data_IF_233343799198
#
_entry.id   IF_233343799198
#
_cell.length_a   1.000
_cell.length_b   1.000
_cell.length_c   1.000
_cell.angle_alpha   90.00
_cell.angle_beta   90.00
_cell.angle_gamma   90.00
#
_symmetry.space_group_name_H-M   'P 1'
#
loop_
_entity.id
_entity.type
_entity.pdbx_description
1 polymer ?
#
# COMPACT_ATOMS: atom_id res chain seq x y z
N UNK A 1 30.44 -4.30 7.58
CA UNK A 1 32.24 -3.85 6.90
C UNK A 1 31.54 -4.80 5.68
N UNK A 2 32.08 -4.19 4.26
CA UNK A 2 31.79 -5.01 3.34
C UNK A 2 33.15 -5.10 2.72
N UNK A 3 33.68 -6.16 2.21
CA UNK A 3 34.48 -6.47 1.20
C UNK A 3 34.55 -6.25 -0.53
N UNK A 4 35.75 -6.31 -0.94
CA UNK A 4 35.67 -6.06 -2.45
C UNK A 4 35.53 -7.11 -3.22
N UNK A 5 34.68 -8.39 -2.11
CA UNK A 5 34.14 -9.19 -2.95
C UNK A 5 32.76 -9.33 -3.05
N UNK A 6 32.12 -8.18 -1.81
CA UNK A 6 30.71 -8.26 -1.98
C UNK A 6 29.91 -8.24 -3.30
N UNK A 7 28.98 -8.80 -3.36
CA UNK A 7 27.72 -8.38 -4.38
C UNK A 7 27.43 -7.06 -4.44
N UNK A 8 27.82 -6.62 -5.80
CA UNK A 8 27.45 -5.58 -6.21
C UNK A 8 25.72 -5.40 -5.95
N UNK A 9 25.24 -3.99 -6.55
CA UNK A 9 24.10 -3.80 -6.76
C UNK A 9 23.66 -4.28 -8.65
N UNK A 10 23.04 -5.06 -9.23
CA UNK A 10 22.17 -5.13 -10.29
C UNK A 10 21.20 -4.76 -10.84
N UNK A 11 21.23 -4.12 -11.87
CA UNK A 11 20.29 -3.62 -12.68
C UNK A 11 19.23 -4.65 -12.51
N UNK A 12 19.28 -5.88 -12.66
CA UNK A 12 18.43 -7.05 -12.54
C UNK A 12 17.28 -7.03 -11.58
N UNK A 13 18.17 -6.45 -10.12
CA UNK A 13 17.87 -7.04 -8.94
C UNK A 13 16.89 -5.68 -8.56
N UNK A 14 17.36 -4.30 -8.89
CA UNK A 14 16.33 -3.21 -9.31
C UNK A 14 15.17 -3.32 -9.25
N UNK A 15 15.46 -3.82 -11.08
CA UNK A 15 13.93 -4.33 -11.50
C UNK A 15 12.60 -5.14 -10.84
N UNK A 16 13.38 -6.08 -10.35
CA UNK A 16 12.72 -6.94 -9.75
C UNK A 16 12.31 -6.44 -8.33
N UNK A 17 13.06 -5.80 -7.77
CA UNK A 17 12.35 -4.77 -6.74
C UNK A 17 11.19 -3.96 -6.89
N UNK A 18 11.25 -3.08 -8.29
CA UNK A 18 10.23 -1.84 -8.22
C UNK A 18 8.97 -2.80 -8.83
N UNK A 19 9.55 -3.88 -9.60
CA UNK A 19 7.90 -4.91 -9.89
C UNK A 19 7.31 -5.71 -8.63
N UNK A 20 8.01 -5.82 -7.84
CA UNK A 20 7.54 -6.24 -6.10
C UNK A 20 6.86 -5.05 -5.96
N UNK A 21 7.53 -3.89 -5.94
CA UNK A 21 6.82 -2.51 -5.07
C UNK A 21 5.22 -2.36 -5.76
N UNK A 22 5.36 -2.90 -7.21
CA UNK A 22 4.05 -1.98 -7.87
C UNK A 22 2.69 -3.40 -7.54
N UNK A 23 3.80 -4.47 -7.49
CA UNK A 23 2.17 -5.87 -7.49
C UNK A 23 1.74 -5.34 -5.83
N UNK A 24 2.70 -5.70 -4.68
CA UNK A 24 2.37 -4.95 -3.54
C UNK A 24 1.01 -3.84 -3.59
N UNK A 25 1.41 -3.19 -4.27
CA UNK A 25 0.64 -1.49 -4.36
C UNK A 25 -0.61 -2.15 -4.82
N UNK A 26 -0.89 -3.19 -5.96
CA UNK A 26 -1.90 -3.66 -7.03
C UNK A 26 -2.89 -4.59 -5.95
N UNK A 27 -2.08 -5.29 -4.74
CA UNK A 27 -2.55 -6.16 -3.81
C UNK A 27 -3.28 -5.11 -2.70
N UNK A 28 -2.65 -4.15 -2.62
CA UNK A 28 -3.08 -3.66 -1.28
C UNK A 28 -4.46 -2.88 -1.94
N UNK A 29 -4.33 -2.54 -3.14
CA UNK A 29 -6.01 -1.83 -3.30
C UNK A 29 -7.15 -2.94 -3.73
N UNK A 30 -6.59 -3.78 -4.33
CA UNK A 30 -7.57 -4.72 -4.24
C UNK A 30 -7.99 -5.46 -2.77
N UNK A 31 -7.27 -5.53 -1.84
CA UNK A 31 -7.72 -5.85 -0.52
C UNK A 31 -8.62 -4.86 0.08
N UNK A 32 -7.87 -3.55 -0.05
CA UNK A 32 -8.66 -2.35 0.51
C UNK A 32 -10.37 -2.20 -0.52
N UNK A 33 -10.61 -2.61 -1.47
CA UNK A 33 -11.45 -2.53 -2.85
C UNK A 33 -12.18 -3.87 -1.81
N UNK A 34 -12.07 -4.81 -1.63
CA UNK A 34 -13.15 -5.90 -1.24
C UNK A 34 -13.78 -5.63 -0.03
N UNK A 35 -12.61 -4.97 1.40
CA UNK A 35 -13.06 -4.84 2.49
C UNK A 35 -14.32 -4.07 2.27
N UNK A 36 -14.18 -2.77 1.36
CA UNK A 36 -15.31 -1.84 1.49
C UNK A 36 -16.09 -2.40 0.76
N UNK A 37 -16.31 -3.23 -0.21
CA UNK A 37 -17.63 -4.04 -0.95
C UNK A 37 -18.02 -4.83 0.37
N UNK A 38 -18.00 -5.43 1.26
CA UNK A 38 -18.21 -5.95 2.33
C UNK A 38 -18.62 -5.02 3.30
N UNK A 39 -18.80 -3.69 3.51
CA UNK A 39 -19.19 -2.35 4.19
C UNK A 39 -18.00 -2.28 5.06
N UNK A 40 -17.06 -3.24 5.00
CA UNK A 40 -15.71 -2.95 6.66
C UNK A 40 -14.75 -1.88 6.06
N UNK A 41 -14.27 -1.48 7.33
CA UNK A 41 -13.87 -0.72 6.99
C UNK A 41 -12.21 -1.46 7.15
N UNK A 42 -11.08 -0.63 6.15
CA UNK A 42 -9.85 -1.55 6.07
C UNK A 42 -9.04 -1.30 6.88
N UNK A 43 -8.27 -2.32 7.50
CA UNK A 43 -7.28 -2.42 8.72
C UNK A 43 -6.07 -3.27 8.21
N UNK A 44 -5.17 -2.01 8.53
CA UNK A 44 -3.76 -2.53 7.67
C UNK A 44 -3.04 -3.73 8.78
N UNK A 45 -3.38 -4.26 9.65
CA UNK A 45 -3.18 -5.61 10.46
C UNK A 45 -3.73 -6.40 9.30
N UNK A 46 -5.03 -6.40 9.08
CA UNK A 46 -5.68 -7.42 8.20
C UNK A 46 -4.77 -7.57 6.89
N UNK A 47 -4.73 -6.68 6.34
CA UNK A 47 -4.21 -6.69 4.77
C UNK A 47 -2.36 -7.10 4.88
N UNK A 48 -1.87 -6.89 5.56
CA UNK A 48 -0.16 -7.28 6.50
C UNK A 48 -1.18 -8.92 6.40
N UNK A 49 -1.82 -9.55 7.14
CA UNK A 49 -1.78 -10.77 7.36
C UNK A 49 -2.30 -11.47 6.17
N UNK A 50 -3.25 -10.75 5.45
CA UNK A 50 -3.58 -11.53 4.26
C UNK A 50 -2.24 -11.46 3.06
N UNK A 51 -1.94 -10.79 2.90
CA UNK A 51 -0.55 -10.54 2.28
C UNK A 51 0.61 -11.42 2.64
N UNK A 52 0.45 -12.11 3.67
CA UNK A 52 1.24 -12.84 4.06
C UNK A 52 1.30 -14.48 3.89
N UNK A 53 -0.30 -14.69 3.86
CA UNK A 53 -1.08 -15.69 3.45
C UNK A 53 -1.08 -16.24 2.24
N UNK A 54 -0.53 -14.89 1.07
CA UNK A 54 -0.88 -14.74 -0.08
C UNK A 54 0.50 -15.58 -0.40
N UNK A 55 0.81 -16.63 -1.54
CA UNK A 55 2.41 -16.60 -1.82
C UNK A 55 2.50 -15.82 -2.91
N UNK A 56 3.41 -14.49 -2.36
CA UNK A 56 4.06 -13.84 -3.30
C UNK A 56 5.18 -13.85 -4.37
N UNK A 57 5.28 -13.98 -5.24
CA UNK A 57 6.95 -14.24 -5.84
C UNK A 57 7.69 -12.68 -5.42
N UNK A 58 8.77 -13.54 -5.70
CA UNK A 58 9.72 -12.35 -5.45
C UNK A 58 9.71 -11.75 -4.41
N UNK A 59 9.81 -11.97 -3.05
CA UNK A 59 9.85 -11.71 -2.08
C UNK A 59 11.61 -11.38 -1.22
N UNK A 60 11.94 -10.32 -0.77
CA UNK A 60 13.46 -10.78 -0.23
C UNK A 60 13.66 -12.08 0.40
N UNK A 61 14.81 -12.83 0.14
CA UNK A 61 15.06 -14.12 0.86
C UNK A 61 14.99 -13.65 2.65
N UNK A 62 14.63 -14.75 3.17
CA UNK A 62 14.86 -14.62 4.59
C UNK A 62 13.86 -13.46 5.28
N UNK A 63 13.75 -12.68 4.25
CA UNK A 63 12.80 -11.32 5.12
C UNK A 63 11.43 -11.21 4.71
N UNK A 64 10.90 -12.02 3.89
CA UNK A 64 9.32 -12.51 3.37
C UNK A 64 9.03 -11.13 3.56
N UNK A 65 7.54 -11.59 3.38
CA UNK A 65 6.33 -10.22 3.35
C UNK A 65 6.58 -8.95 4.57
N UNK A 66 7.28 -9.82 5.47
CA UNK A 66 7.55 -8.60 6.83
C UNK A 66 9.21 -7.35 6.27
N UNK A 67 10.07 -7.71 5.37
CA UNK A 67 10.70 -6.69 4.99
C UNK A 67 9.85 -5.37 4.18
N UNK A 68 9.07 -6.07 3.83
CA UNK A 68 8.30 -5.33 2.55
C UNK A 68 7.38 -4.19 3.53
N UNK A 69 7.16 -4.21 4.80
CA UNK A 69 6.37 -3.76 5.59
C UNK A 69 6.03 -1.96 5.22
N UNK A 70 7.57 -1.06 5.11
CA UNK A 70 7.26 0.25 4.64
C UNK A 70 6.94 0.58 3.26
N UNK A 71 6.73 -0.45 2.76
CA UNK A 71 5.79 -0.05 1.40
C UNK A 71 4.48 -0.34 1.50
N UNK A 72 4.27 -2.04 2.12
CA UNK A 72 2.99 -1.71 2.33
C UNK A 72 2.08 -1.09 2.92
N UNK A 73 2.48 -0.49 3.95
CA UNK A 73 2.39 0.83 4.71
C UNK A 73 1.90 1.60 4.29
N UNK A 74 3.47 2.48 2.56
CA UNK A 74 2.92 3.31 2.03
C UNK A 74 1.55 3.21 1.25
N UNK A 75 1.21 2.28 0.98
CA UNK A 75 0.18 1.43 -0.54
C UNK A 75 -1.07 1.77 -0.21
N UNK A 76 -1.08 1.40 1.70
CA UNK A 76 -1.93 1.50 2.40
C UNK A 76 -2.41 2.79 2.77
N UNK A 77 -1.51 3.52 2.96
CA UNK A 77 -1.68 4.91 3.20
C UNK A 77 -2.37 5.55 2.02
N UNK A 78 -1.47 5.82 1.03
CA UNK A 78 -2.06 6.11 -0.49
C UNK A 78 -3.26 6.02 -0.77
N UNK A 79 -3.74 4.61 -0.43
CA UNK A 79 -5.31 3.89 -0.93
C UNK A 79 -5.75 4.97 0.15
N UNK A 80 -5.69 4.79 1.16
CA UNK A 80 -7.09 5.48 2.23
C UNK A 80 -7.23 6.80 1.89
N UNK A 81 -5.73 7.35 2.00
CA UNK A 81 -6.09 9.05 1.89
C UNK A 81 -6.96 9.57 1.06
N UNK A 82 -6.99 8.47 -0.94
CA UNK A 82 -7.81 8.57 -1.75
C UNK A 82 -9.27 8.82 -1.72
N UNK A 83 -9.60 7.82 -0.89
CA UNK A 83 -10.26 7.41 0.01
C UNK A 83 -11.04 9.20 0.60
N UNK A 84 -10.59 9.70 1.39
CA UNK A 84 -10.81 10.44 2.45
C UNK A 84 -11.30 12.04 1.59
N UNK A 85 -10.44 12.24 -0.08
CA UNK A 85 -10.26 13.21 -0.82
C UNK A 85 -12.04 13.68 -1.50
N UNK A 86 -12.84 12.32 -1.24
CA UNK A 86 -14.20 12.11 -1.93
C UNK A 86 -15.77 12.71 -0.94
N UNK A 87 -14.75 13.73 0.22
CA UNK A 87 -16.26 14.18 0.97
C UNK A 87 -15.87 16.18 0.29
N UNK A 88 -17.17 16.07 -0.57
CA UNK A 88 -16.83 17.67 -0.74
C UNK A 88 -17.52 18.36 0.43
N UNK A 89 -16.59 19.43 0.91
CA UNK A 89 -17.06 20.63 2.22
C UNK A 89 -18.15 20.81 1.96
N UNK A 90 -19.38 20.49 1.93
CA UNK A 90 -20.37 21.21 2.08
C UNK A 90 -19.93 22.72 2.56
N UNK A 91 -19.63 23.71 1.66
CA UNK A 91 -19.66 25.02 2.32
C UNK A 91 -21.03 25.38 2.90
N UNK A 92 -21.55 24.92 4.02
CA UNK A 92 -22.52 25.64 4.37
C UNK A 92 -22.45 27.36 5.03
N UNK A 93 -22.98 28.04 4.32
CA UNK A 93 -22.25 29.70 4.70
C UNK A 93 -23.33 30.36 3.84
N UNK A 94 -24.87 30.10 4.18
CA UNK A 94 -25.03 31.79 4.99
C UNK A 94 -25.50 32.85 4.29
N UNK A 95 -26.43 32.99 3.76
CA UNK A 95 -26.34 34.63 3.73
C UNK A 95 -28.15 34.50 3.70
N UNK A 96 -28.55 35.28 4.71
CA UNK A 96 -29.85 35.60 5.42
C UNK A 96 -31.08 36.48 4.44
N UNK A 97 -31.93 36.48 4.55
CA UNK A 97 -33.30 37.28 4.34
C UNK A 97 -32.60 39.31 3.63
N UNK A 98 -33.14 39.38 2.69
CA UNK A 98 -33.70 40.16 2.27
C UNK A 98 -33.99 40.69 0.33
N UNK A 99 -35.30 40.55 0.26
CA UNK A 99 -35.76 41.89 -0.39
C UNK A 99 -37.44 41.33 -1.03
#
# INVERSE_FOLDING_TARGET
>A
VCFRGAPQVSQEALQQEAELEQHIDMKVEEIIQRMRSKAEDPDLLYVIKFLAEEEMPGLPPGGGITSKRDCIISAYQKHISALRTHEPMDIGGSEEDSN
#
